data_IF_197815722284
#
_entry.id   IF_197815722284
#
_cell.length_a   1.000
_cell.length_b   1.000
_cell.length_c   1.000
_cell.angle_alpha   90.00
_cell.angle_beta   90.00
_cell.angle_gamma   90.00
#
_symmetry.space_group_name_H-M   'P 1'
#
loop_
_entity.id
_entity.type
_entity.pdbx_description
1 polymer ?
#
# COMPACT_ATOMS: atom_id res chain seq x y z
N UNK A 1 -37.85 54.89 10.60
CA UNK A 1 -36.76 53.88 9.88
C UNK A 1 -35.55 53.45 10.80
N UNK A 2 -35.81 52.25 11.06
CA UNK A 2 -34.77 51.38 12.08
C UNK A 2 -35.36 50.12 11.88
N UNK A 3 -34.18 49.45 11.29
CA UNK A 3 -34.50 47.86 11.61
C UNK A 3 -34.64 46.72 10.21
N UNK A 4 -34.11 47.11 9.14
CA UNK A 4 -34.12 46.79 8.07
C UNK A 4 -32.67 45.85 7.90
N UNK A 5 -31.88 46.56 8.35
CA UNK A 5 -30.44 45.87 7.77
C UNK A 5 -29.73 45.12 8.25
N UNK A 6 -29.84 44.51 9.76
CA UNK A 6 -29.50 43.56 10.36
C UNK A 6 -30.09 42.32 10.37
N UNK A 7 -30.45 42.03 9.86
CA UNK A 7 -31.70 40.91 9.43
C UNK A 7 -30.97 40.04 8.01
N UNK A 8 -30.50 41.13 7.31
CA UNK A 8 -30.44 40.42 6.03
C UNK A 8 -28.34 40.12 5.69
N UNK A 9 -27.33 40.48 6.97
CA UNK A 9 -26.75 39.77 7.51
C UNK A 9 -26.21 38.50 7.79
N UNK A 10 -27.23 37.99 8.97
CA UNK A 10 -27.35 36.71 9.35
C UNK A 10 -27.85 35.48 8.80
N UNK A 11 -28.36 36.10 7.16
CA UNK A 11 -28.98 35.13 6.36
C UNK A 11 -27.86 34.45 5.44
N UNK A 12 -26.78 35.75 5.39
CA UNK A 12 -25.70 35.11 4.06
C UNK A 12 -25.03 34.12 4.67
N UNK A 13 -24.53 33.93 6.27
CA UNK A 13 -23.41 33.20 6.85
C UNK A 13 -24.12 31.74 6.91
N UNK A 14 -24.91 31.46 6.65
CA UNK A 14 -25.44 29.39 6.93
C UNK A 14 -24.98 28.72 5.16
N UNK A 15 -25.05 30.01 4.72
CA UNK A 15 -24.35 28.97 2.97
C UNK A 15 -22.90 28.77 3.33
N UNK A 16 -22.05 28.80 3.99
CA UNK A 16 -20.87 27.83 4.61
C UNK A 16 -21.25 26.66 4.62
N UNK A 17 -21.59 25.75 4.13
CA UNK A 17 -21.55 24.13 3.72
C UNK A 17 -20.71 24.54 3.20
N UNK A 18 -19.53 24.04 4.01
CA UNK A 18 -18.27 23.28 3.64
C UNK A 18 -18.20 22.32 3.23
N UNK A 19 -18.44 21.57 1.62
CA UNK A 19 -18.73 20.47 1.28
C UNK A 19 -17.51 19.49 2.09
N UNK A 20 -18.00 19.13 3.02
CA UNK A 20 -17.37 18.09 3.65
C UNK A 20 -17.27 16.97 2.90
N UNK A 21 -16.32 16.82 1.86
CA UNK A 21 -16.38 15.44 0.78
C UNK A 21 -16.07 14.52 1.57
N UNK A 22 -17.00 13.83 1.91
CA UNK A 22 -16.99 12.22 2.32
C UNK A 22 -16.62 11.44 1.19
N UNK A 23 -15.42 11.76 1.17
CA UNK A 23 -14.67 10.68 0.29
C UNK A 23 -14.64 9.43 0.77
N UNK A 24 -15.52 8.60 -0.30
CA UNK A 24 -16.14 6.80 -0.13
C UNK A 24 -14.75 5.91 -0.27
N UNK A 25 -13.95 5.52 0.65
CA UNK A 25 -13.03 4.59 0.70
C UNK A 25 -13.01 3.82 -0.93
N UNK A 26 -12.29 4.10 -1.59
CA UNK A 26 -11.38 3.73 -3.09
C UNK A 26 -10.28 2.68 -2.24
N UNK A 27 -9.62 2.10 -3.76
CA UNK A 27 -8.66 1.76 -4.52
C UNK A 27 -8.04 2.36 -5.66
N UNK A 28 -6.92 3.05 -5.26
CA UNK A 28 -6.04 3.97 -6.18
C UNK A 28 -5.03 2.79 -5.97
N UNK A 29 -4.34 2.78 -7.97
CA UNK A 29 -3.34 2.38 -8.44
C UNK A 29 -1.98 3.68 -8.72
N UNK A 30 -1.01 3.39 -8.69
CA UNK A 30 -0.26 4.15 -9.05
C UNK A 30 0.42 3.73 -10.57
N UNK A 31 0.14 4.50 -11.26
CA UNK A 31 0.52 4.98 -12.97
C UNK A 31 1.76 5.70 -13.25
N UNK A 32 2.32 6.47 -11.91
CA UNK A 32 3.19 6.92 -12.76
C UNK A 32 3.67 7.93 -13.57
N UNK A 33 2.73 7.93 -14.53
CA UNK A 33 1.66 8.95 -15.73
C UNK A 33 2.85 10.05 -15.98
N UNK A 34 3.05 10.85 -15.06
CA UNK A 34 3.38 12.64 -15.05
C UNK A 34 5.18 12.28 -14.46
N UNK A 35 5.06 12.03 -12.85
CA UNK A 35 6.16 12.38 -11.96
C UNK A 35 6.40 11.28 -11.16
N UNK A 36 7.51 11.13 -10.71
CA UNK A 36 7.91 10.38 -9.23
C UNK A 36 6.74 10.25 -7.76
N UNK A 37 6.16 11.85 -8.29
CA UNK A 37 5.67 12.54 -7.01
C UNK A 37 4.98 11.85 -6.70
N UNK A 38 4.82 11.15 -5.19
CA UNK A 38 3.57 10.55 -4.23
C UNK A 38 2.29 11.62 -4.73
N UNK A 39 2.63 13.05 -4.65
CA UNK A 39 1.63 14.01 -4.32
C UNK A 39 0.92 14.66 -5.26
N UNK A 40 1.32 13.90 -6.49
CA UNK A 40 0.55 14.23 -8.03
C UNK A 40 -0.23 13.42 -8.00
N UNK A 41 -1.65 14.29 -8.39
CA UNK A 41 -3.35 13.32 -8.82
C UNK A 41 -2.87 13.00 -9.93
N UNK A 42 -2.45 13.47 -11.04
CA UNK A 42 -2.30 12.73 -12.21
C UNK A 42 -1.27 10.95 -12.59
N UNK A 43 -0.43 10.68 -11.04
CA UNK A 43 -0.04 9.72 -11.20
C UNK A 43 -0.57 8.72 -10.08
N UNK A 44 -2.04 8.80 -10.40
CA UNK A 44 -3.14 7.71 -9.68
C UNK A 44 -4.55 7.77 -10.78
N UNK A 45 -4.55 6.48 -10.67
CA UNK A 45 -6.16 6.52 -11.50
C UNK A 45 -6.96 5.10 -10.20
N UNK A 46 -8.59 4.99 -10.48
CA UNK A 46 -8.98 4.13 -9.63
C UNK A 46 -8.70 2.83 -9.80
N UNK A 47 -9.18 1.86 -9.40
CA UNK A 47 -9.37 0.99 -9.39
C UNK A 47 -10.68 0.40 -8.78
N UNK A 48 -11.03 0.99 -7.96
CA UNK A 48 -12.60 0.13 -7.26
C UNK A 48 -13.00 1.40 -6.32
N UNK A 49 -14.64 1.52 -6.12
CA UNK A 49 -14.44 3.17 -5.46
C UNK A 49 -14.82 4.45 -6.14
N UNK A 50 -14.77 5.31 -5.10
CA UNK A 50 -13.99 6.93 -5.51
C UNK A 50 -12.82 6.95 -4.65
N UNK A 51 -11.55 6.71 -4.73
CA UNK A 51 -10.56 6.98 -4.24
C UNK A 51 -9.80 8.86 -4.20
N UNK A 52 -9.26 9.05 -3.02
CA UNK A 52 -8.64 10.77 -3.37
C UNK A 52 -7.88 10.42 -4.19
N UNK A 53 -7.41 12.00 -5.09
CA UNK A 53 -6.17 11.46 -5.97
C UNK A 53 -4.96 13.21 -5.36
N UNK A 54 -4.28 12.67 -4.49
CA UNK A 54 -3.28 11.58 -3.51
C UNK A 54 -4.25 10.45 -3.27
N UNK A 55 -4.20 9.55 -2.56
CA UNK A 55 -4.80 8.58 -2.27
C UNK A 55 -4.83 9.21 -0.19
N UNK A 56 -5.93 9.36 0.14
CA UNK A 56 -6.31 9.60 1.55
C UNK A 56 -6.37 8.34 2.50
N UNK A 57 -6.26 8.62 3.75
CA UNK A 57 -6.45 7.67 4.90
C UNK A 57 -7.60 6.82 4.54
N UNK A 58 -8.21 6.69 3.91
CA UNK A 58 -9.46 5.67 3.70
C UNK A 58 -9.16 4.71 2.30
N UNK A 59 -8.40 5.04 1.97
CA UNK A 59 -8.33 5.01 0.30
C UNK A 59 -6.94 3.54 0.38
N UNK A 60 -7.19 2.44 0.03
CA UNK A 60 -6.13 1.43 -0.23
C UNK A 60 -5.46 1.91 -1.57
N UNK A 61 -3.91 1.70 -1.61
CA UNK A 61 -3.19 2.35 -2.54
C UNK A 61 -2.73 0.51 -3.24
N UNK A 62 -2.64 0.04 -4.80
CA UNK A 62 -1.85 -0.71 -5.39
C UNK A 62 -0.78 -0.06 -6.07
N UNK A 63 0.43 -1.00 -6.05
CA UNK A 63 1.22 -0.54 -7.04
C UNK A 63 2.06 -1.54 -7.93
N UNK A 64 2.15 -1.81 -8.89
CA UNK A 64 2.90 -2.80 -9.83
C UNK A 64 1.55 -3.99 -10.42
N UNK A 65 0.58 -3.36 -10.30
CA UNK A 65 -0.51 -3.77 -11.21
C UNK A 65 -0.33 -3.22 -12.93
N UNK A 66 -0.10 -2.23 -13.11
CA UNK A 66 0.40 -2.03 -14.28
C UNK A 66 1.61 -1.49 -14.65
N UNK A 67 2.09 -1.40 -16.06
CA UNK A 67 3.40 -0.87 -16.34
C UNK A 67 3.41 0.75 -16.18
N UNK A 68 4.26 0.86 -15.27
CA UNK A 68 4.71 2.43 -15.04
C UNK A 68 6.72 2.15 -15.09
N UNK A 69 6.72 3.34 -15.31
CA UNK A 69 8.51 3.87 -15.17
C UNK A 69 8.95 5.01 -14.51
N UNK A 70 7.67 5.70 -13.50
CA UNK A 70 8.17 6.77 -12.58
C UNK A 70 7.97 6.03 -11.20
N UNK A 71 9.06 5.19 -10.44
CA UNK A 71 8.97 4.74 -9.67
C UNK A 71 8.40 5.85 -8.42
N UNK A 72 7.58 5.69 -7.60
CA UNK A 72 6.91 7.11 -6.56
C UNK A 72 7.80 7.04 -5.35
N UNK A 73 7.37 7.94 -4.94
CA UNK A 73 8.88 8.96 -3.98
C UNK A 73 7.43 9.62 -2.96
N UNK A 74 7.31 9.39 -2.14
CA UNK A 74 6.33 10.00 -0.50
C UNK A 74 7.43 10.99 -0.33
N UNK A 75 7.00 12.36 -0.46
CA UNK A 75 7.91 13.54 -0.36
C UNK A 75 7.35 14.08 1.53
N UNK A 76 6.05 13.97 1.34
CA UNK A 76 5.14 14.56 2.72
C UNK A 76 4.70 13.37 3.01
N UNK A 77 4.21 13.83 4.44
CA UNK A 77 3.46 13.00 5.50
C UNK A 77 2.11 12.46 4.82
N UNK A 78 1.66 11.60 4.90
CA UNK A 78 1.04 10.56 4.42
C UNK A 78 0.20 9.69 4.68
N UNK A 79 -0.86 9.46 4.91
CA UNK A 79 -1.83 8.21 5.95
C UNK A 79 -3.02 7.53 4.78
N UNK A 80 -2.73 6.01 4.72
CA UNK A 80 -3.58 5.54 3.60
C UNK A 80 -4.02 4.22 4.29
N UNK A 81 -4.83 3.24 3.83
CA UNK A 81 -5.92 2.42 4.63
C UNK A 81 -4.53 1.35 4.41
N UNK A 82 -4.05 0.95 3.06
CA UNK A 82 -3.18 -0.03 3.04
C UNK A 82 -2.91 0.15 1.50
N UNK A 83 -1.25 -0.85 1.71
CA UNK A 83 -0.52 -0.70 0.26
C UNK A 83 0.07 -1.52 0.11
N UNK A 84 -0.72 -2.29 -1.32
CA UNK A 84 -0.50 -3.98 -1.74
C UNK A 84 0.63 -3.51 -2.86
N UNK A 85 1.66 -4.20 -2.86
CA UNK A 85 2.57 -4.25 -4.55
C UNK A 85 2.05 -5.70 -5.35
N UNK A 86 1.69 -5.52 -6.53
CA UNK A 86 1.37 -6.15 -7.44
C UNK A 86 2.61 -6.96 -8.45
N UNK A 87 2.01 -7.71 -9.09
CA UNK A 87 3.14 -8.77 -9.65
C UNK A 87 3.70 -8.18 -11.38
N UNK A 88 2.48 -7.23 -12.03
CA UNK A 88 2.63 -7.05 -13.23
C UNK A 88 3.68 -6.20 -13.79
N UNK A 89 4.33 -5.62 -12.23
CA UNK A 89 5.93 -4.92 -12.58
C UNK A 89 6.32 -4.56 -11.29
N UNK A 90 7.58 -4.66 -11.14
CA UNK A 90 8.73 -4.51 -9.88
C UNK A 90 8.46 -3.06 -9.76
N UNK A 91 8.25 -2.54 -8.58
CA UNK A 91 7.70 -1.42 -8.08
C UNK A 91 8.90 -1.07 -6.97
N UNK A 92 9.40 0.22 -6.79
CA UNK A 92 10.63 0.69 -5.68
C UNK A 92 9.99 1.74 -5.23
N UNK A 93 9.30 1.75 -3.90
CA UNK A 93 8.29 3.21 -2.80
C UNK A 93 9.92 3.56 -2.53
N UNK A 94 9.83 4.58 -2.49
CA UNK A 94 10.77 5.59 -1.81
C UNK A 94 10.35 7.03 -0.87
N UNK A 95 10.15 6.33 0.61
CA UNK A 95 9.88 7.70 1.56
C UNK A 95 11.21 8.82 1.70
N UNK A 96 11.13 9.90 1.77
CA UNK A 96 12.09 10.83 2.02
C UNK A 96 12.18 11.30 3.63
N UNK A 97 13.54 11.46 3.59
CA UNK A 97 14.03 11.91 4.96
C UNK A 97 12.92 12.94 5.39
N UNK A 98 12.87 12.28 7.10
CA UNK A 98 11.71 12.86 7.74
C UNK A 98 10.36 12.78 7.54
N UNK A 99 10.15 12.25 6.78
CA UNK A 99 8.63 11.72 6.33
C UNK A 99 8.03 10.53 6.52
N UNK A 100 6.83 10.33 7.32
CA UNK A 100 6.00 9.48 7.58
C UNK A 100 5.14 8.45 6.80
N UNK A 101 5.44 7.85 5.97
CA UNK A 101 4.07 7.10 4.96
C UNK A 101 3.23 6.04 6.41
N UNK A 102 2.18 6.81 6.57
CA UNK A 102 1.12 5.38 7.61
C UNK A 102 0.27 4.74 6.77
N UNK A 103 0.33 3.63 7.26
CA UNK A 103 -0.30 2.41 6.75
C UNK A 103 -1.56 1.35 7.61
N UNK A 104 -2.43 2.66 7.73
CA UNK A 104 -3.64 1.70 9.40
C UNK A 104 -3.64 0.58 8.98
N UNK A 105 -3.66 -0.07 7.90
CA UNK A 105 -4.03 -1.58 7.95
C UNK A 105 -2.56 -2.10 7.52
N UNK A 106 -2.14 -3.07 6.55
CA UNK A 106 -1.27 -3.66 6.18
C UNK A 106 -0.63 -3.03 4.84
N UNK A 107 0.73 -3.30 4.98
CA UNK A 107 1.65 -3.52 3.98
C UNK A 107 1.99 -4.77 3.24
N UNK A 108 1.30 -5.17 2.10
CA UNK A 108 1.41 -6.27 1.35
C UNK A 108 2.01 -6.57 -0.01
N UNK A 109 2.85 -8.02 0.11
CA UNK A 109 3.38 -8.25 -1.70
C UNK A 109 2.42 -9.39 -1.58
N UNK A 110 2.34 -9.25 -2.72
CA UNK A 110 1.67 -10.19 -3.32
C UNK A 110 2.06 -11.33 -4.24
N UNK A 111 1.99 -12.71 -4.27
CA UNK A 111 2.32 -13.87 -5.43
C UNK A 111 1.63 -13.48 -6.10
N UNK A 112 2.00 -14.56 -7.45
CA UNK A 112 1.51 -14.35 -8.48
C UNK A 112 1.80 -15.91 -9.42
N UNK A 113 0.35 -16.33 -9.37
CA UNK A 113 0.50 -17.89 -10.30
C UNK A 113 1.43 -17.87 -11.35
N UNK A 114 1.57 -17.11 -12.17
CA UNK A 114 2.72 -17.34 -13.30
C UNK A 114 4.04 -16.85 -13.74
N UNK A 115 4.26 -15.99 -12.86
CA UNK A 115 5.82 -15.06 -12.39
C UNK A 115 6.28 -14.87 -11.34
N UNK A 116 7.85 -14.74 -10.88
CA UNK A 116 8.17 -14.10 -9.60
C UNK A 116 7.31 -12.97 -9.41
N UNK A 117 7.76 -12.33 -8.18
CA UNK A 117 6.79 -10.93 -7.68
C UNK A 117 7.86 -10.37 -6.49
N UNK A 118 8.56 -9.03 -7.14
CA UNK A 118 9.26 -8.32 -6.32
C UNK A 118 9.26 -6.94 -5.73
N UNK A 119 8.98 -6.08 -4.77
CA UNK A 119 8.74 -5.21 -4.55
C UNK A 119 10.10 -4.65 -3.19
N UNK A 120 10.44 -2.95 -3.89
CA UNK A 120 11.33 -2.41 -2.38
C UNK A 120 11.00 -1.17 -2.09
N UNK A 121 11.21 -1.42 -0.49
CA UNK A 121 10.63 -0.27 0.08
C UNK A 121 12.15 0.12 0.55
N UNK A 122 12.33 1.94 0.44
CA UNK A 122 13.73 2.26 0.36
C UNK A 122 13.80 3.66 1.04
N UNK A 123 14.72 4.89 1.09
CA UNK A 123 14.71 6.01 1.61
C UNK A 123 15.17 6.10 3.29
N UNK A 124 15.49 6.96 3.52
CA UNK A 124 15.45 8.06 5.06
C UNK A 124 14.51 8.26 5.89
N UNK A 125 13.18 8.17 5.61
CA UNK A 125 12.09 8.49 6.23
C UNK A 125 11.69 6.89 7.06
N UNK A 126 9.95 6.91 7.40
CA UNK A 126 9.88 6.08 8.19
C UNK A 126 8.63 5.44 7.51
N UNK A 127 8.36 3.94 7.58
CA UNK A 127 7.15 3.52 7.82
C UNK A 127 6.56 2.75 8.38
N UNK A 128 5.19 3.34 9.34
CA UNK A 128 4.40 3.25 10.45
C UNK A 128 3.13 2.46 9.56
N UNK A 129 2.58 0.79 9.94
CA UNK A 129 2.06 0.06 9.48
C UNK A 129 1.38 -1.23 10.49
N UNK A 130 0.08 -1.30 10.56
CA UNK A 130 -0.39 -2.57 11.44
C UNK A 130 0.25 -3.48 11.31
N UNK A 131 0.36 -4.36 9.94
CA UNK A 131 0.77 -5.20 9.77
C UNK A 131 1.92 -5.70 8.26
N UNK A 132 2.46 -6.33 8.06
CA UNK A 132 3.40 -6.76 6.87
C UNK A 132 3.27 -8.18 6.50
N UNK A 133 2.53 -8.19 5.33
CA UNK A 133 2.18 -9.45 4.72
C UNK A 133 2.80 -9.92 3.33
N UNK A 134 4.04 -11.06 3.05
CA UNK A 134 4.55 -11.26 1.96
C UNK A 134 4.37 -12.75 1.87
N UNK A 135 3.89 -12.90 0.37
CA UNK A 135 3.33 -13.91 -0.48
C UNK A 135 1.79 -13.78 0.16
N UNK A 136 1.03 -15.23 -0.40
CA UNK A 136 -0.30 -15.50 -0.54
C UNK A 136 -1.06 -16.45 -0.33
N UNK A 137 -1.68 -16.76 1.06
CA UNK A 137 -2.80 -17.90 1.19
C UNK A 137 -3.41 -18.12 0.18
N UNK A 138 -3.87 -19.06 -0.31
CA UNK A 138 -5.24 -19.73 -0.61
C UNK A 138 -4.90 -20.05 -2.20
N UNK A 139 -5.95 -20.57 -2.48
CA UNK A 139 -6.01 -21.16 -3.96
C UNK A 139 -6.59 -19.97 -4.80
N UNK A 140 -6.45 -18.69 -4.84
CA UNK A 140 -6.35 -17.64 -5.65
C UNK A 140 -5.11 -17.54 -6.58
N UNK A 141 -4.34 -17.57 -6.08
CA UNK A 141 -3.27 -17.75 -6.55
C UNK A 141 -1.46 -18.64 -6.38
N UNK A 142 -2.18 -19.68 -6.82
CA UNK A 142 -1.16 -21.00 -7.02
C UNK A 142 -0.32 -20.88 -7.88
N UNK A 143 0.77 -20.72 -7.43
CA UNK A 143 1.56 -20.98 -8.24
C UNK A 143 1.58 -22.70 -9.35
N UNK A 144 2.07 -22.33 -10.76
CA UNK A 144 2.09 -23.17 -11.63
C UNK A 144 3.60 -24.00 -12.13
N UNK A 145 4.48 -23.19 -11.56
CA UNK A 145 6.00 -23.50 -11.27
C UNK A 145 6.49 -23.04 -10.30
N UNK A 146 7.86 -23.40 -10.42
CA UNK A 146 8.68 -22.82 -9.26
C UNK A 146 8.94 -21.01 -9.28
N UNK A 147 8.21 -20.21 -8.36
CA UNK A 147 8.02 -18.87 -8.22
C UNK A 147 8.73 -18.46 -6.86
N UNK A 148 9.17 -17.35 -6.51
CA UNK A 148 9.47 -16.46 -5.79
C UNK A 148 8.58 -15.15 -5.47
N UNK A 149 8.29 -15.04 -3.98
CA UNK A 149 7.56 -13.28 -4.00
C UNK A 149 8.56 -12.42 -2.88
N UNK A 150 8.80 -11.36 -3.06
CA UNK A 150 10.17 -11.20 -2.64
C UNK A 150 9.88 -9.62 -1.97
N UNK A 151 9.87 -9.13 -0.82
CA UNK A 151 9.77 -7.98 -0.40
C UNK A 151 10.69 -7.09 0.52
N UNK A 152 11.44 -6.70 -0.61
CA UNK A 152 12.95 -6.29 0.09
C UNK A 152 12.09 -5.04 1.05
N UNK A 153 13.63 -4.13 2.09
CA UNK A 153 13.05 -3.20 2.49
C UNK A 153 14.59 -2.61 2.81
N UNK A 154 15.26 -1.52 2.56
CA UNK A 154 16.27 -0.58 3.07
C UNK A 154 15.88 0.76 3.87
N UNK A 155 14.28 0.80 4.41
CA UNK A 155 14.18 2.31 4.72
C UNK A 155 14.77 2.44 6.18
N UNK A 156 15.47 3.44 6.80
CA UNK A 156 15.58 4.12 7.84
C UNK A 156 14.51 3.26 9.07
N UNK A 157 13.62 3.48 9.15
CA UNK A 157 12.53 2.98 10.08
C UNK A 157 11.29 1.96 9.32
N UNK A 158 10.99 1.06 10.41
CA UNK A 158 9.85 0.36 10.05
C UNK A 158 9.36 -0.24 11.11
N UNK A 159 8.03 0.61 11.43
CA UNK A 159 7.29 0.20 12.61
C UNK A 159 6.12 -0.61 12.47
N UNK A 160 6.00 -1.88 13.16
CA UNK A 160 5.02 -2.70 12.81
C UNK A 160 4.19 -2.88 14.20
N UNK A 161 2.65 -2.61 14.33
CA UNK A 161 2.14 -2.69 15.29
C UNK A 161 1.79 -4.32 15.63
N UNK A 162 1.52 -4.91 14.65
CA UNK A 162 1.26 -6.08 14.91
C UNK A 162 1.88 -7.27 14.52
N UNK A 163 2.35 -7.77 13.77
CA UNK A 163 3.10 -8.56 13.10
C UNK A 163 3.26 -8.68 11.66
N UNK A 164 4.73 -9.22 11.32
CA UNK A 164 5.11 -9.83 10.24
C UNK A 164 4.58 -11.24 9.76
N UNK A 165 4.05 -11.69 8.53
CA UNK A 165 3.55 -12.51 8.13
C UNK A 165 4.35 -12.87 6.79
N UNK A 166 4.97 -13.91 6.83
CA UNK A 166 5.91 -14.65 5.64
C UNK A 166 4.97 -15.92 5.57
N UNK A 167 4.28 -15.98 4.03
CA UNK A 167 3.75 -17.23 3.41
C UNK A 167 4.41 -17.87 2.67
N UNK A 168 4.72 -18.77 2.05
CA UNK A 168 4.99 -19.75 1.11
C UNK A 168 3.66 -20.37 0.71
N UNK A 169 3.88 -21.03 -0.13
CA UNK A 169 2.62 -21.74 -0.97
C UNK A 169 3.09 -22.71 -1.52
N UNK A 170 2.76 -24.34 -1.54
CA UNK A 170 3.11 -24.89 -2.27
C UNK A 170 1.90 -25.86 -3.12
N UNK A 171 1.95 -25.81 -4.31
CA UNK A 171 0.81 -26.31 -5.45
C UNK A 171 1.30 -27.47 -6.10
N UNK A 172 1.00 -29.28 -5.56
CA UNK A 172 1.58 -29.81 -6.30
C UNK A 172 3.20 -30.32 -6.41
N UNK A 173 3.52 -30.23 -7.06
CA UNK A 173 5.12 -29.80 -7.61
C UNK A 173 5.77 -28.42 -7.75
N UNK A 174 4.84 -27.53 -7.69
CA UNK A 174 5.29 -26.36 -7.50
C UNK A 174 5.17 -25.20 -6.17
N UNK A 175 6.19 -24.60 -6.47
CA UNK A 175 6.16 -23.55 -4.86
C UNK A 175 6.66 -22.17 -5.29
N UNK A 176 5.58 -21.56 -4.50
CA UNK A 176 6.30 -20.18 -4.60
C UNK A 176 6.78 -19.73 -2.98
N UNK A 177 7.99 -19.47 -3.21
CA UNK A 177 8.82 -19.48 -2.05
C UNK A 177 8.56 -17.84 -1.59
N UNK A 178 8.14 -17.18 -0.56
CA UNK A 178 8.38 -15.85 -0.74
C UNK A 178 9.31 -15.47 0.87
N UNK A 179 9.60 -14.33 0.35
CA UNK A 179 10.97 -13.89 1.45
C UNK A 179 10.49 -12.22 1.86
N UNK A 180 10.29 -12.31 3.39
CA UNK A 180 10.55 -10.50 3.38
C UNK A 180 12.23 -10.46 4.04
N UNK A 181 12.77 -9.30 3.71
CA UNK A 181 14.12 -9.21 3.31
C UNK A 181 14.35 -7.81 4.33
N UNK A 182 14.75 -7.57 5.23
CA UNK A 182 14.76 -5.84 5.79
C UNK A 182 16.68 -6.34 5.69
N UNK A 183 17.45 -5.17 4.76
CA UNK A 183 18.57 -5.11 3.98
C UNK A 183 19.33 -4.67 5.12
N UNK A 184 18.90 -3.26 5.37
CA UNK A 184 19.72 -2.05 6.36
C UNK A 184 18.43 -1.64 6.43
N UNK A 185 18.89 -0.62 8.02
CA UNK A 185 17.67 0.54 8.80
C UNK A 185 17.48 -0.78 9.81
N UNK A 186 16.41 0.08 9.84
CA UNK A 186 15.83 -0.81 11.66
C UNK A 186 14.01 -1.21 11.54
N UNK A 187 13.62 -2.10 12.09
CA UNK A 187 12.39 -2.50 11.85
C UNK A 187 11.81 -2.78 13.76
N UNK A 188 10.70 -2.82 13.85
CA UNK A 188 10.34 -2.47 15.02
C UNK A 188 9.08 -3.33 14.71
N UNK A 189 8.82 -4.81 15.67
CA UNK A 189 7.56 -5.88 15.57
C UNK A 189 6.89 -5.48 16.63
N UNK A 190 5.53 -5.12 16.57
CA UNK A 190 4.85 -5.08 18.09
C UNK A 190 4.73 -6.35 18.61
N UNK A 191 4.32 -7.21 17.78
CA UNK A 191 4.06 -8.74 18.14
C UNK A 191 5.21 -10.16 17.57
N UNK A 192 4.65 -10.68 16.85
CA UNK A 192 5.23 -11.57 16.25
C UNK A 192 5.50 -11.17 14.94
N UNK A 193 6.50 -12.14 14.07
CA UNK A 193 7.04 -12.92 13.33
C UNK A 193 6.40 -14.09 13.01
N UNK A 194 5.29 -14.47 12.08
CA UNK A 194 5.19 -15.87 11.16
C UNK A 194 5.54 -16.46 10.25
N UNK A 195 6.70 -17.61 10.27
CA UNK A 195 6.79 -17.93 9.04
C UNK A 195 5.56 -18.76 8.55
N UNK A 196 4.89 -19.14 7.66
CA UNK A 196 4.23 -20.06 7.03
C UNK A 196 4.22 -20.57 5.89
N UNK A 197 4.27 -22.24 5.82
CA UNK A 197 3.74 -22.65 4.93
C UNK A 197 2.14 -22.91 4.05
N UNK A 198 2.38 -23.19 3.20
CA UNK A 198 0.20 -23.39 2.56
C UNK A 198 0.25 -24.44 1.70
N UNK A 199 -0.68 -25.33 1.60
CA UNK A 199 -0.52 -26.55 0.64
C UNK A 199 -1.84 -26.03 0.00
N UNK A 200 -1.76 -26.33 -1.44
CA UNK A 200 -2.85 -26.59 -2.49
C UNK A 200 -3.56 -27.68 -1.66
N UNK A 201 -4.62 -28.37 -2.42
CA UNK A 201 -5.36 -29.78 -2.47
C UNK A 201 -4.27 -31.25 -2.64
N UNK A 202 -3.46 -30.59 -3.32
CA UNK A 202 -2.42 -31.62 -3.86
C UNK A 202 -1.09 -31.85 -3.31
N UNK A 203 -0.83 -30.71 -2.58
CA UNK A 203 0.48 -30.67 -1.78
C UNK A 203 0.34 -31.08 -0.26
N UNK A 204 0.97 -32.19 0.84
CA UNK A 204 1.17 -31.92 1.43
C UNK A 204 2.59 -30.99 1.80
N UNK A 205 2.64 -30.32 2.96
CA UNK A 205 3.64 -29.21 3.43
C UNK A 205 4.79 -29.98 4.22
#
# INVERSE_FOLDING_TARGET
>A
MKNITTIFFFVLTFFFFSSVQIFAAGTARWTGRTSTAWETASNWSTVTGTPSFPPSSNDAVIIGDTIFTAQPVVNSNTTISSLAFDSTTSATLTVSNGVTLTVTNAVTMKSATLISTSAIITGSGTISSASVTCGTAGASNLPLADRTTILTTTINTFNVTNGVTVTSYKNGGSTNLATFQLSTGTMTVGTTITMSASGGANGAI
#
